data_IF_864366233581
#
_entry.id   IF_864366233581
#
_cell.length_a   1.000
_cell.length_b   1.000
_cell.length_c   1.000
_cell.angle_alpha   90.00
_cell.angle_beta   90.00
_cell.angle_gamma   90.00
#
_symmetry.space_group_name_H-M   'P 1'
#
loop_
_entity.id
_entity.type
_entity.pdbx_description
1 polymer ?
#
# COMPACT_ATOMS: atom_id res chain seq x y z
N UNK A 1 -14.10 14.43 10.07
CA UNK A 1 -13.34 13.20 9.73
C UNK A 1 -11.91 14.80 9.41
N UNK A 2 -11.43 15.17 10.07
CA UNK A 2 -9.68 15.99 9.75
C UNK A 2 -8.85 15.03 9.30
N UNK A 3 -8.49 14.84 8.49
CA UNK A 3 -7.30 14.45 7.26
C UNK A 3 -6.36 14.84 7.92
N UNK A 4 -5.91 13.94 8.97
CA UNK A 4 -4.44 14.00 9.52
C UNK A 4 -3.27 14.09 8.71
N UNK A 5 -2.53 15.46 8.26
CA UNK A 5 -0.95 15.04 7.91
C UNK A 5 0.07 14.77 9.08
N UNK A 6 0.95 14.25 8.28
CA UNK A 6 1.94 13.36 8.93
C UNK A 6 2.54 13.53 10.42
N UNK A 7 2.57 14.85 10.91
CA UNK A 7 2.74 15.94 11.81
C UNK A 7 1.71 15.21 13.18
N UNK A 8 0.67 15.67 12.46
CA UNK A 8 -0.62 15.26 13.56
C UNK A 8 -0.87 13.43 14.04
N UNK A 9 -0.36 12.40 12.71
CA UNK A 9 -0.37 11.59 13.21
C UNK A 9 0.18 11.01 14.58
N UNK A 10 1.70 11.69 14.75
CA UNK A 10 2.10 11.33 16.04
C UNK A 10 2.07 11.81 17.31
N UNK A 11 0.98 13.26 16.91
CA UNK A 11 0.84 13.77 18.05
C UNK A 11 -0.56 13.18 18.76
N UNK A 12 -1.62 12.41 18.31
CA UNK A 12 -2.47 11.95 18.87
C UNK A 12 -2.02 10.62 20.19
N UNK A 13 -1.27 9.71 19.76
CA UNK A 13 -0.75 8.76 20.23
C UNK A 13 0.08 9.43 21.81
N UNK A 14 1.17 10.54 21.54
CA UNK A 14 1.19 11.29 22.40
C UNK A 14 0.77 12.03 23.57
N UNK A 15 -0.36 12.65 22.62
CA UNK A 15 -0.89 13.36 23.85
C UNK A 15 -1.89 12.69 24.79
N UNK A 16 -2.44 11.24 23.87
CA UNK A 16 -3.61 10.30 24.77
C UNK A 16 -2.30 10.09 26.00
N UNK A 17 -1.21 9.25 25.65
CA UNK A 17 -0.24 8.77 26.43
C UNK A 17 -0.03 9.53 28.02
N UNK A 18 0.23 11.04 27.44
CA UNK A 18 0.54 12.10 28.91
C UNK A 18 -0.88 12.49 29.21
N UNK A 19 -1.72 12.14 28.79
CA UNK A 19 -3.30 12.80 29.65
C UNK A 19 -3.70 11.48 30.44
N UNK A 20 -3.51 10.38 29.90
CA UNK A 20 -4.39 8.90 30.20
C UNK A 20 -3.35 7.90 30.14
N UNK A 21 -2.43 7.94 30.64
CA UNK A 21 -1.23 7.01 30.44
C UNK A 21 -1.61 5.31 30.76
N UNK A 22 -2.52 5.21 31.59
CA UNK A 22 -3.47 3.84 32.02
C UNK A 22 -4.46 3.13 31.16
N UNK A 23 -5.01 4.36 30.01
CA UNK A 23 -6.63 3.72 29.62
C UNK A 23 -5.84 3.05 27.98
N UNK A 24 -6.33 2.14 27.52
CA UNK A 24 -6.10 1.65 26.16
C UNK A 24 -6.42 2.69 25.30
N UNK A 25 -5.78 2.72 23.84
CA UNK A 25 -5.96 3.81 22.59
C UNK A 25 -6.21 2.89 21.58
N UNK A 26 -6.68 3.15 20.53
CA UNK A 26 -6.59 2.57 19.23
C UNK A 26 -6.85 3.93 18.29
N UNK A 27 -5.50 4.04 17.11
CA UNK A 27 -5.46 4.63 16.18
C UNK A 27 -5.63 4.20 15.02
N UNK A 28 -6.78 4.84 13.93
CA UNK A 28 -6.63 4.39 12.06
C UNK A 28 -5.98 5.66 12.04
N UNK A 29 -5.07 5.46 11.13
CA UNK A 29 -4.25 6.28 10.23
C UNK A 29 -4.37 6.12 9.14
N UNK A 30 -5.16 7.07 8.46
CA UNK A 30 -5.30 6.20 6.41
C UNK A 30 -4.22 8.01 5.69
N UNK A 31 -3.42 7.03 5.68
CA UNK A 31 -2.45 7.58 4.79
C UNK A 31 -2.94 8.25 3.14
N UNK A 32 -2.88 9.39 2.70
CA UNK A 32 -2.66 9.72 1.59
C UNK A 32 -2.11 9.00 0.59
N UNK A 33 -0.73 8.42 1.03
CA UNK A 33 -0.02 7.79 0.30
C UNK A 33 -0.52 5.95 0.36
N UNK A 34 -0.41 5.68 -0.81
CA UNK A 34 0.23 6.10 -1.84
C UNK A 34 -0.73 6.58 -2.90
N UNK A 35 -1.99 7.19 -2.90
CA UNK A 35 -2.71 7.65 -3.86
C UNK A 35 -2.61 8.52 -4.93
N UNK A 36 -2.89 8.58 -5.99
CA UNK A 36 -2.68 9.97 -6.79
C UNK A 36 -3.56 10.80 -5.80
N UNK A 37 -3.04 12.24 -5.94
CA UNK A 37 -1.51 12.72 -7.01
C UNK A 37 -0.17 12.14 -5.95
N UNK A 38 0.74 11.62 -6.47
CA UNK A 38 1.98 11.79 -6.37
C UNK A 38 2.73 12.69 -5.61
N UNK A 39 3.10 12.95 -4.59
CA UNK A 39 3.88 14.05 -3.84
C UNK A 39 4.30 14.00 -2.99
N UNK A 40 5.62 14.26 -2.73
CA UNK A 40 6.80 14.11 -2.17
C UNK A 40 7.93 14.76 -1.58
N UNK A 41 8.41 15.04 -1.25
CA UNK A 41 9.98 15.85 -1.06
C UNK A 41 10.56 15.79 -2.12
N UNK A 42 11.07 17.35 -2.78
CA UNK A 42 12.20 17.25 -4.05
C UNK A 42 13.04 16.13 -4.05
N UNK A 43 13.77 16.47 -2.72
CA UNK A 43 15.01 15.31 -2.90
C UNK A 43 14.76 13.87 -2.72
N UNK A 44 14.01 13.55 -2.03
CA UNK A 44 13.23 12.12 -2.47
C UNK A 44 13.27 11.53 -3.96
N UNK A 45 12.58 12.58 -4.73
CA UNK A 45 12.27 12.12 -5.67
C UNK A 45 13.33 12.30 -6.68
N UNK A 46 14.13 13.19 -6.41
CA UNK A 46 15.89 13.31 -7.43
C UNK A 46 16.71 11.90 -7.17
N UNK A 47 16.00 11.56 -5.97
CA UNK A 47 17.02 10.30 -5.36
C UNK A 47 16.38 9.32 -6.11
N UNK A 48 15.23 8.76 -6.59
CA UNK A 48 14.22 8.08 -6.72
C UNK A 48 14.73 7.78 -8.82
N UNK A 49 14.58 9.00 -9.31
CA UNK A 49 14.66 9.13 -10.55
C UNK A 49 16.10 8.38 -11.25
N UNK A 50 17.06 8.56 -10.30
CA UNK A 50 18.52 7.58 -10.41
C UNK A 50 18.16 6.02 -10.57
N UNK A 51 17.31 5.09 -9.68
CA UNK A 51 16.81 4.30 -9.25
C UNK A 51 16.88 3.30 -10.27
N UNK A 52 15.33 4.46 -10.93
CA UNK A 52 14.23 3.88 -12.07
C UNK A 52 15.01 3.11 -13.67
N UNK A 53 16.13 4.26 -14.04
CA UNK A 53 16.65 3.94 -14.81
C UNK A 53 16.32 2.77 -15.85
N UNK A 54 16.86 1.71 -15.16
CA UNK A 54 16.37 0.14 -15.91
C UNK A 54 14.79 0.06 -16.55
N UNK A 55 14.03 0.77 -16.22
CA UNK A 55 12.82 0.40 -16.51
C UNK A 55 11.69 -0.89 -15.68
N UNK A 56 10.61 -0.84 -16.20
CA UNK A 56 9.47 -1.59 -15.59
C UNK A 56 9.80 -3.33 -15.87
N UNK A 57 10.17 -3.56 -16.86
CA UNK A 57 10.60 -5.10 -17.42
C UNK A 57 11.93 -5.51 -16.89
N UNK A 58 12.74 -4.42 -16.44
CA UNK A 58 13.75 -5.37 -15.58
C UNK A 58 13.60 -4.85 -14.49
N UNK A 59 12.94 -4.30 -13.58
CA UNK A 59 12.22 -3.94 -12.08
C UNK A 59 11.43 -5.29 -11.89
N UNK A 60 10.38 -5.69 -13.06
CA UNK A 60 9.95 -7.00 -13.02
C UNK A 60 10.86 -8.07 -12.35
N UNK A 61 11.79 -8.26 -13.13
CA UNK A 61 12.51 -9.70 -13.16
C UNK A 61 13.02 -9.54 -11.91
N UNK A 62 13.66 -8.30 -11.41
CA UNK A 62 14.01 -8.53 -10.06
C UNK A 62 13.55 -8.10 -8.72
N UNK A 63 12.49 -7.35 -8.94
CA UNK A 63 11.36 -8.00 -7.80
C UNK A 63 11.05 -9.18 -7.56
N UNK A 64 10.79 -10.06 -8.42
CA UNK A 64 10.22 -11.48 -9.02
C UNK A 64 11.61 -12.34 -7.91
N UNK A 65 12.92 -12.26 -8.55
CA UNK A 65 14.10 -12.44 -7.68
C UNK A 65 13.96 -12.37 -6.63
N UNK A 66 14.13 -10.91 -5.76
CA UNK A 66 13.79 -10.84 -4.77
C UNK A 66 12.90 -11.98 -3.73
N UNK A 67 11.12 -11.79 -4.31
CA UNK A 67 10.44 -12.40 -3.62
C UNK A 67 10.63 -13.44 -3.86
N UNK A 68 11.16 -14.14 -4.47
CA UNK A 68 11.50 -15.71 -4.74
C UNK A 68 12.45 -15.94 -3.53
N UNK A 69 13.86 -15.10 -3.21
CA UNK A 69 14.61 -15.61 -2.44
C UNK A 69 14.16 -15.01 -1.15
N UNK A 70 13.31 -14.16 -0.46
CA UNK A 70 12.73 -13.97 0.53
C UNK A 70 12.10 -14.95 0.84
N UNK A 71 11.38 -15.53 -0.33
CA UNK A 71 10.03 -16.41 0.52
C UNK A 71 8.58 -16.44 0.47
N UNK A 72 8.53 -14.72 -0.22
CA UNK A 72 6.99 -14.53 -0.79
C UNK A 72 6.70 -14.84 -1.58
N UNK A 73 6.88 -15.52 -2.88
CA UNK A 73 6.36 -16.10 -3.47
C UNK A 73 7.40 -17.53 -3.90
N UNK A 74 6.55 -18.83 -4.05
CA UNK A 74 6.98 -20.21 -4.31
C UNK A 74 8.33 -20.00 -5.22
N UNK A 75 9.47 -20.89 -5.09
CA UNK A 75 10.49 -21.01 -6.00
C UNK A 75 9.81 -21.85 -7.24
N UNK A 76 10.49 -21.31 -8.51
CA UNK A 76 9.50 -21.76 -9.78
C UNK A 76 8.49 -20.45 -10.40
N UNK A 77 7.99 -20.20 -9.44
CA UNK A 77 6.86 -18.86 -10.18
C UNK A 77 8.02 -18.34 -11.28
N UNK A 78 6.83 -18.44 -12.13
CA UNK A 78 7.47 -17.81 -13.24
C UNK A 78 6.96 -16.14 -13.48
N UNK A 79 7.91 -15.14 -14.22
CA UNK A 79 7.19 -13.92 -14.42
C UNK A 79 5.98 -13.78 -15.82
N UNK A 80 4.89 -13.38 -15.30
CA UNK A 80 3.81 -13.65 -16.15
C UNK A 80 3.85 -12.78 -17.76
N UNK A 81 3.17 -12.85 -18.81
CA UNK A 81 3.43 -11.81 -19.77
C UNK A 81 3.28 -10.23 -19.85
N UNK A 82 3.42 -9.57 -20.44
CA UNK A 82 3.02 -8.02 -20.08
C UNK A 82 1.23 -8.04 -19.72
N UNK A 83 1.13 -6.99 -18.87
CA UNK A 83 -0.44 -6.88 -19.28
C UNK A 83 -0.69 -6.45 -20.57
N UNK A 84 -1.89 -6.40 -21.06
CA UNK A 84 -2.21 -5.81 -22.32
C UNK A 84 -2.65 -4.08 -22.26
N UNK A 85 -1.64 -4.15 -23.54
CA UNK A 85 -1.38 -3.04 -24.09
C UNK A 85 -0.42 -1.93 -22.96
N UNK A 86 0.40 -3.13 -22.55
CA UNK A 86 1.78 -2.80 -21.99
C UNK A 86 2.95 -2.66 -22.99
N UNK A 87 3.75 -1.66 -23.01
CA UNK A 87 4.46 -1.58 -23.97
C UNK A 87 5.94 -1.86 -23.50
N UNK A 88 6.62 -3.08 -24.47
CA UNK A 88 8.07 -2.78 -23.77
C UNK A 88 8.54 -1.99 -24.01
N UNK A 89 9.63 -2.10 -22.62
CA UNK A 89 10.42 -0.67 -22.07
C UNK A 89 11.29 0.01 -22.93
N UNK A 90 12.24 -1.14 -23.49
CA UNK A 90 12.70 -0.94 -25.04
C UNK A 90 12.41 -0.32 -26.60
N UNK A 91 10.99 -0.35 -26.12
CA UNK A 91 10.32 -0.16 -27.69
C UNK A 91 9.70 1.97 -27.14
N UNK A 92 9.79 1.84 -26.02
CA UNK A 92 9.63 3.37 -26.09
C UNK A 92 10.69 4.24 -26.38
N UNK A 93 10.06 5.54 -27.22
CA UNK A 93 11.34 6.54 -27.08
C UNK A 93 11.44 7.06 -25.70
N UNK A 94 12.78 8.25 -25.93
CA UNK A 94 13.00 8.76 -24.41
C UNK A 94 12.54 9.65 -24.14
N UNK A 95 11.76 10.32 -24.66
CA UNK A 95 10.98 11.22 -23.76
C UNK A 95 9.35 10.55 -22.92
N UNK A 96 9.83 9.52 -23.14
CA UNK A 96 8.43 8.57 -22.71
C UNK A 96 8.89 8.17 -21.68
N UNK A 97 10.12 7.38 -22.11
CA UNK A 97 10.81 7.06 -20.77
C UNK A 97 11.15 7.66 -19.73
N UNK A 98 11.89 8.82 -19.90
CA UNK A 98 11.93 10.19 -18.87
C UNK A 98 10.69 10.17 -18.47
N UNK A 99 9.96 10.63 -18.69
CA UNK A 99 8.57 11.05 -18.04
C UNK A 99 7.98 9.83 -17.11
N UNK A 100 8.42 8.53 -17.70
CA UNK A 100 7.40 7.37 -16.54
C UNK A 100 8.62 7.27 -15.64
N UNK A 101 10.06 7.24 -15.62
CA UNK A 101 10.79 7.04 -14.92
C UNK A 101 10.38 8.29 -13.84
N UNK A 102 10.24 9.50 -13.87
CA UNK A 102 9.89 10.86 -13.40
C UNK A 102 8.54 10.53 -12.52
N UNK A 103 7.42 10.16 -13.10
CA UNK A 103 6.44 9.58 -11.90
C UNK A 103 6.64 8.41 -11.30
N UNK A 104 7.40 7.46 -11.61
CA UNK A 104 7.21 6.57 -10.65
C UNK A 104 8.39 6.65 -10.01
N UNK A 105 9.34 7.37 -9.96
CA UNK A 105 10.25 8.26 -9.08
C UNK A 105 9.47 9.15 -7.60
N UNK A 106 8.21 10.03 -7.81
CA UNK A 106 7.25 10.74 -7.06
C UNK A 106 5.92 9.72 -6.36
N UNK A 107 6.15 8.42 -7.12
CA UNK A 107 5.19 7.39 -6.49
C UNK A 107 6.04 7.11 -5.09
N UNK A 108 7.44 6.07 -5.77
CA UNK A 108 8.42 5.57 -4.70
C UNK A 108 8.37 6.65 -3.33
N UNK A 109 9.08 7.79 -3.96
CA UNK A 109 9.54 8.98 -3.01
C UNK A 109 8.22 9.20 -1.99
N UNK A 110 7.10 9.44 -2.27
CA UNK A 110 6.02 9.17 -1.42
C UNK A 110 5.59 7.87 -0.73
N UNK A 111 6.07 6.90 -1.04
CA UNK A 111 6.11 5.68 -0.41
C UNK A 111 6.77 5.86 0.66
N UNK A 112 8.27 5.83 0.20
CA UNK A 112 9.22 6.32 1.00
C UNK A 112 8.77 7.31 3.01
N UNK A 113 8.49 9.08 1.99
CA UNK A 113 8.41 9.12 2.82
C UNK A 113 7.25 9.11 3.81
N UNK A 114 6.32 8.35 3.70
CA UNK A 114 5.14 7.91 4.53
C UNK A 114 5.86 6.72 5.24
N UNK A 115 6.56 5.83 4.55
CA UNK A 115 7.50 5.00 6.05
C UNK A 115 8.56 5.58 6.75
N UNK A 116 9.15 6.88 6.22
CA UNK A 116 9.85 7.56 7.56
C UNK A 116 8.61 8.45 8.60
N UNK A 117 7.46 8.58 8.31
CA UNK A 117 6.57 9.13 9.35
C UNK A 117 6.13 8.03 10.40
N UNK A 118 5.69 6.46 9.41
CA UNK A 118 5.59 5.40 10.43
C UNK A 118 6.97 5.03 11.34
N UNK A 119 7.73 4.97 10.65
CA UNK A 119 8.88 5.26 11.73
C UNK A 119 9.29 6.10 13.20
N UNK A 120 8.84 7.10 12.71
CA UNK A 120 8.69 8.06 13.78
C UNK A 120 7.97 7.59 14.78
N UNK A 121 6.61 6.93 14.64
CA UNK A 121 5.55 6.29 15.51
C UNK A 121 5.81 4.96 16.41
N UNK A 122 6.92 4.21 15.75
CA UNK A 122 7.57 3.39 16.34
C UNK A 122 8.57 3.83 17.02
N UNK A 123 9.36 4.52 16.88
CA UNK A 123 10.40 5.17 17.41
C UNK A 123 9.51 5.76 18.83
N UNK A 124 8.47 6.50 18.48
CA UNK A 124 8.19 6.78 20.01
C UNK A 124 7.33 5.90 20.79
N UNK A 125 6.35 4.63 19.82
CA UNK A 125 5.88 3.89 20.68
C UNK A 125 7.52 2.97 21.70
N UNK A 126 8.58 3.02 21.18
CA UNK A 126 9.85 2.06 21.30
C UNK A 126 10.66 3.23 22.64
N UNK A 127 10.52 4.31 22.68
CA UNK A 127 11.01 5.20 23.55
C UNK A 127 9.80 5.47 24.99
N UNK A 128 8.69 5.21 25.01
CA UNK A 128 7.72 5.41 25.89
C UNK A 128 7.33 3.99 26.08
N UNK A 129 7.83 2.58 25.95
CA UNK A 129 7.98 1.53 26.40
C UNK A 129 6.40 0.72 26.34
N UNK A 130 5.59 1.54 25.13
CA UNK A 130 4.55 0.84 24.88
C UNK A 130 4.83 -0.16 23.74
N UNK A 131 5.65 -0.40 23.13
CA UNK A 131 5.84 -1.11 21.65
C UNK A 131 5.67 -2.86 21.82
N UNK A 132 5.83 -3.20 23.05
CA UNK A 132 5.45 -4.58 23.67
C UNK A 132 4.32 -5.08 23.35
N UNK A 133 3.35 -4.14 23.92
CA UNK A 133 1.71 -4.44 24.27
C UNK A 133 1.10 -3.42 23.32
N UNK A 134 2.01 -3.23 22.00
CA UNK A 134 0.98 -2.41 21.42
C UNK A 134 0.74 -3.23 19.44
N UNK A 135 -0.58 -3.36 19.12
CA UNK A 135 -0.23 -4.07 17.77
C UNK A 135 -0.16 -3.26 16.54
N UNK A 136 0.61 -3.37 15.79
CA UNK A 136 0.55 -2.42 14.70
C UNK A 136 0.52 -2.91 13.33
N UNK A 137 -0.54 -2.69 12.64
CA UNK A 137 -1.21 -3.42 11.62
C UNK A 137 -1.15 -2.41 10.23
N UNK A 138 -0.35 -2.90 9.09
CA UNK A 138 0.22 -1.89 7.78
C UNK A 138 -0.66 -2.80 7.04
N UNK A 139 -1.15 -2.12 6.25
CA UNK A 139 -1.95 -2.95 4.75
C UNK A 139 -2.22 -1.69 4.04
N UNK A 140 -2.08 -2.32 2.43
CA UNK A 140 -2.62 -2.00 1.09
C UNK A 140 -4.04 -2.18 0.84
N UNK A 141 -4.91 -1.57 0.97
CA UNK A 141 -6.44 -1.65 0.07
C UNK A 141 -6.69 -1.93 -0.89
N UNK A 142 -5.89 -1.84 -2.05
CA UNK A 142 -5.87 -2.24 -3.39
C UNK A 142 -4.84 -2.46 -3.87
N UNK A 143 -4.32 -3.11 -5.00
CA UNK A 143 -3.55 -3.37 -5.81
C UNK A 143 -3.23 -1.75 -6.17
N UNK A 144 -2.10 -1.47 -7.12
CA UNK A 144 -1.28 -0.77 -8.10
C UNK A 144 -2.49 -0.12 -8.89
N UNK A 145 -2.18 1.29 -8.82
CA UNK A 145 -3.50 2.11 -9.59
C UNK A 145 -3.19 1.81 -11.28
N UNK A 146 -3.49 1.30 -12.31
CA UNK A 146 -4.32 1.44 -13.70
C UNK A 146 -4.50 3.43 -13.98
N UNK A 147 -5.32 4.08 -12.98
CA UNK A 147 -5.78 4.91 -13.34
C UNK A 147 -5.04 6.29 -14.10
N UNK A 148 -3.70 6.02 -14.06
CA UNK A 148 -2.23 6.75 -15.02
C UNK A 148 -2.68 6.61 -16.26
N UNK A 149 -3.46 5.45 -16.74
CA UNK A 149 -3.59 4.58 -17.99
C UNK A 149 -2.08 4.28 -18.79
N UNK A 150 -1.78 4.54 -19.93
CA UNK A 150 -0.68 4.04 -20.63
C UNK A 150 0.75 4.33 -20.37
N UNK A 151 0.37 5.64 -20.50
CA UNK A 151 1.09 6.94 -20.76
C UNK A 151 1.95 7.88 -18.84
N UNK A 152 1.22 6.94 -18.07
CA UNK A 152 1.13 7.92 -16.97
C UNK A 152 0.19 9.77 -17.16
N UNK A 153 0.49 10.43 -15.96
CA UNK A 153 0.12 11.66 -16.14
C UNK A 153 0.53 12.96 -15.33
N UNK A 154 1.21 14.05 -15.63
CA UNK A 154 1.39 14.83 -15.04
C UNK A 154 0.06 15.73 -14.42
N UNK A 155 -0.79 15.88 -14.68
CA UNK A 155 -2.33 16.31 -13.83
C UNK A 155 -3.16 15.56 -14.38
N UNK A 156 -4.05 14.54 -13.83
CA UNK A 156 -4.83 13.87 -14.06
C UNK A 156 -6.23 14.40 -14.30
N UNK A 157 -6.57 15.69 -13.76
CA UNK A 157 -7.50 16.40 -14.06
C UNK A 157 -7.99 16.73 -15.61
N UNK A 158 -7.29 17.36 -16.04
CA UNK A 158 -6.99 17.27 -17.82
C UNK A 158 -7.38 16.21 -18.57
N UNK A 159 -7.15 15.05 -18.35
CA UNK A 159 -7.62 14.24 -19.02
C UNK A 159 -8.93 13.49 -18.58
N UNK A 160 -9.06 13.30 -17.12
CA UNK A 160 -10.34 12.73 -16.53
C UNK A 160 -11.47 13.65 -17.27
N UNK A 161 -11.24 15.11 -17.70
CA UNK A 161 -12.18 15.79 -18.38
C UNK A 161 -12.18 15.46 -19.91
N UNK A 162 -11.20 14.68 -20.12
CA UNK A 162 -11.38 14.92 -21.86
C UNK A 162 -10.10 15.91 -22.28
N UNK A 163 -9.62 15.95 -21.80
CA UNK A 163 -8.16 17.53 -22.32
C UNK A 163 -6.89 16.29 -22.02
N UNK A 164 -6.54 15.50 -23.35
CA UNK A 164 -5.55 14.38 -23.07
C UNK A 164 -3.72 15.74 -22.97
N UNK A 165 -3.24 15.21 -22.21
CA UNK A 165 -1.90 15.69 -22.14
C UNK A 165 -0.70 15.42 -23.18
N UNK A 166 -0.49 15.77 -24.11
CA UNK A 166 0.14 15.56 -24.87
C UNK A 166 2.14 15.18 -24.19
N UNK A 167 3.09 14.77 -25.09
CA UNK A 167 3.97 14.17 -24.56
C UNK A 167 5.14 15.72 -24.41
N UNK A 168 5.33 16.56 -25.48
CA UNK A 168 5.37 18.12 -25.14
C UNK A 168 5.39 18.48 -23.50
N UNK A 169 3.97 18.50 -23.75
CA UNK A 169 3.27 19.07 -22.27
C UNK A 169 3.92 18.14 -21.06
N UNK A 170 3.91 17.28 -21.39
CA UNK A 170 4.56 16.19 -19.81
C UNK A 170 5.77 16.68 -19.82
N UNK A 171 6.65 16.64 -20.82
CA UNK A 171 8.28 17.16 -20.74
C UNK A 171 8.54 19.00 -20.07
N UNK A 172 7.78 19.53 -20.70
CA UNK A 172 7.92 21.06 -20.16
C UNK A 172 7.90 21.44 -18.57
N UNK A 173 6.79 20.25 -18.08
CA UNK A 173 6.70 20.18 -16.56
C UNK A 173 7.39 19.18 -15.88
N UNK A 174 8.01 18.61 -16.27
CA UNK A 174 8.94 17.21 -15.63
C UNK A 174 9.54 17.44 -14.50
N UNK A 175 9.75 18.55 -14.23
CA UNK A 175 10.56 19.16 -12.54
C UNK A 175 9.20 19.30 -11.90
N UNK A 176 7.99 19.45 -11.87
CA UNK A 176 7.45 19.98 -11.08
C UNK A 176 6.54 18.48 -10.99
N UNK A 177 6.37 17.42 -11.76
CA UNK A 177 6.33 16.56 -11.36
C UNK A 177 6.32 15.69 -9.41
N UNK A 178 5.31 15.91 -9.06
CA UNK A 178 5.54 15.33 -7.58
C UNK A 178 5.58 16.29 -6.80
N UNK A 179 5.32 18.01 -7.16
CA UNK A 179 5.05 18.94 -6.26
C UNK A 179 3.72 19.08 -6.32
N UNK A 180 3.48 20.31 -5.31
CA UNK A 180 2.27 20.22 -5.30
C UNK A 180 1.02 21.22 -6.35
N UNK A 181 1.90 21.40 -7.04
CA UNK A 181 0.90 21.99 -8.49
C UNK A 181 0.80 21.07 -9.43
N UNK A 182 0.52 19.42 -9.12
CA UNK A 182 0.63 18.66 -9.57
C UNK A 182 -0.42 17.37 -9.62
N UNK A 183 -0.96 16.84 -10.27
CA UNK A 183 -1.73 15.77 -10.03
C UNK A 183 -0.88 14.60 -10.67
N UNK A 184 0.22 13.97 -9.88
CA UNK A 184 0.57 13.11 -11.00
C UNK A 184 0.06 11.71 -10.87
N UNK A 185 0.19 10.91 -11.72
CA UNK A 185 -0.31 9.67 -11.87
C UNK A 185 0.80 8.69 -12.91
N UNK A 186 0.98 7.45 -12.50
CA UNK A 186 2.35 6.54 -13.07
C UNK A 186 1.59 5.82 -13.90
N UNK A 187 2.35 5.81 -15.25
CA UNK A 187 1.95 4.72 -15.78
C UNK A 187 1.49 3.02 -15.97
N UNK A 188 0.98 2.72 -17.30
CA UNK A 188 0.86 0.96 -16.55
C UNK A 188 1.89 0.37 -16.40
N UNK A 189 2.96 0.57 -16.97
CA UNK A 189 4.19 -0.02 -16.54
C UNK A 189 4.37 -0.41 -15.44
N UNK A 190 4.49 0.59 -14.68
CA UNK A 190 5.02 0.93 -13.37
C UNK A 190 4.01 0.28 -12.25
N UNK A 191 2.79 0.49 -12.78
CA UNK A 191 1.67 -0.37 -11.95
C UNK A 191 1.86 -1.73 -12.24
N UNK A 192 2.40 -2.51 -13.42
CA UNK A 192 2.32 -4.03 -13.70
C UNK A 192 3.36 -4.44 -12.64
N UNK A 193 4.59 -3.36 -12.61
CA UNK A 193 6.17 -3.84 -11.99
C UNK A 193 5.81 -3.99 -10.62
N UNK A 194 5.16 -3.20 -10.04
CA UNK A 194 4.62 -2.43 -8.52
C UNK A 194 4.16 -4.16 -8.06
N UNK A 195 3.09 -4.71 -9.04
CA UNK A 195 2.19 -5.75 -8.88
C UNK A 195 2.85 -6.98 -9.06
N UNK A 196 4.03 -6.89 -8.93
CA UNK A 196 4.64 -8.32 -9.66
C UNK A 196 4.21 -9.43 -8.58
N UNK A 197 4.41 -10.70 -8.52
CA UNK A 197 4.38 -11.44 -10.52
C UNK A 197 2.77 -11.22 -10.57
N UNK A 198 1.81 -10.77 -9.79
CA UNK A 198 0.63 -10.75 -9.73
C UNK A 198 0.01 -10.05 -11.44
N UNK A 199 -1.08 -10.67 -11.81
CA UNK A 199 -1.59 -9.86 -13.17
C UNK A 199 -3.00 -8.69 -12.65
N UNK A 200 -3.04 -8.01 -13.64
CA UNK A 200 -3.68 -6.43 -13.44
C UNK A 200 -3.42 -6.01 -12.14
N UNK A 201 -4.15 -4.80 -11.90
CA UNK A 201 -4.37 -3.43 -10.92
C UNK A 201 -5.40 -3.36 -10.03
N UNK A 202 -5.66 -2.36 -9.78
CA UNK A 202 -6.70 -1.55 -8.77
C UNK A 202 -7.69 -1.88 -10.14
N UNK A 203 -8.96 -1.95 -9.27
CA UNK A 203 -10.57 -2.22 -9.68
C UNK A 203 -10.76 -3.63 -10.88
N UNK A 204 -9.43 -4.54 -10.77
CA UNK A 204 -9.93 -5.29 -11.23
C UNK A 204 -9.72 -6.96 -10.21
N UNK A 205 -10.46 -7.58 -10.52
CA UNK A 205 -10.49 -9.30 -9.54
C UNK A 205 -9.34 -10.02 -10.08
N UNK A 206 -8.54 -9.76 -10.37
CA UNK A 206 -7.28 -10.77 -10.86
C UNK A 206 -6.71 -10.33 -9.52
N UNK A 207 -5.43 -10.97 -9.23
CA UNK A 207 -4.43 -10.89 -8.22
C UNK A 207 -3.91 -9.93 -8.01
N UNK A 208 -3.18 -8.79 -8.94
CA UNK A 208 -2.71 -7.83 -8.68
C UNK A 208 -3.69 -6.66 -8.47
N UNK A 209 -5.21 -6.70 -8.14
CA UNK A 209 -6.39 -5.83 -7.97
C UNK A 209 -6.88 -6.33 -6.31
N UNK A 210 -6.50 -7.38 -6.10
CA UNK A 210 -6.89 -8.00 -4.91
C UNK A 210 -5.75 -9.01 -3.50
N UNK A 211 -5.02 -9.05 -4.09
CA UNK A 211 -3.95 -9.82 -3.77
C UNK A 211 -2.92 -8.46 -2.99
N UNK A 212 -3.09 -7.85 -1.86
CA UNK A 212 -2.54 -6.98 -1.47
C UNK A 212 -1.25 -7.46 0.08
N UNK A 213 -0.45 -6.61 0.18
CA UNK A 213 0.16 -6.69 0.97
C UNK A 213 -0.20 -6.53 3.01
N UNK A 214 -0.08 -7.42 3.94
CA UNK A 214 -0.51 -7.08 5.50
C UNK A 214 0.60 -7.53 5.97
N UNK A 215 1.09 -5.85 6.70
CA UNK A 215 2.05 -6.68 8.18
C UNK A 215 1.54 -6.22 9.24
N UNK A 216 1.87 -7.15 10.12
CA UNK A 216 1.33 -7.56 11.70
C UNK A 216 2.59 -7.33 12.77
N UNK A 217 2.39 -6.62 13.21
CA UNK A 217 3.84 -6.30 14.18
C UNK A 217 3.08 -5.92 15.46
N UNK A 218 3.27 -7.06 16.45
CA UNK A 218 3.29 -7.31 17.96
C UNK A 218 3.83 -8.31 18.79
N UNK A 219 4.83 -7.56 19.47
CA UNK A 219 6.02 -8.09 20.01
C UNK A 219 5.67 -9.32 21.05
N UNK A 220 4.87 -8.80 22.39
CA UNK A 220 4.19 -9.54 23.13
C UNK A 220 3.37 -11.13 22.78
N UNK A 221 2.91 -10.86 21.40
CA UNK A 221 1.53 -11.80 20.98
C UNK A 221 2.37 -12.73 19.81
N UNK A 222 3.08 -12.39 18.68
CA UNK A 222 4.00 -12.87 18.03
C UNK A 222 5.01 -13.63 18.33
N UNK A 223 4.79 -14.83 18.45
CA UNK A 223 6.16 -15.54 19.01
C UNK A 223 7.14 -15.87 17.99
N UNK A 224 6.91 -15.99 17.21
CA UNK A 224 8.09 -16.55 15.71
C UNK A 224 7.49 -15.43 14.58
N UNK A 225 8.69 -14.21 14.32
CA UNK A 225 8.50 -13.30 13.12
C UNK A 225 8.54 -14.40 11.64
N UNK A 226 8.27 -13.90 10.82
CA UNK A 226 7.89 -14.25 9.41
C UNK A 226 6.81 -14.38 8.68
N UNK A 227 7.00 -15.32 7.75
CA UNK A 227 5.74 -15.27 6.58
C UNK A 227 4.66 -15.98 7.40
N UNK A 228 3.19 -15.95 6.81
CA UNK A 228 2.11 -16.19 7.21
C UNK A 228 1.41 -16.36 5.64
N UNK A 229 1.06 -17.66 5.22
CA UNK A 229 0.18 -18.10 3.92
C UNK A 229 -0.90 -18.39 4.31
N UNK A 230 -1.64 -17.97 5.59
CA UNK A 230 -3.22 -18.30 5.78
C UNK A 230 -3.74 -17.12 4.70
N UNK A 231 -5.02 -17.69 4.34
CA UNK A 231 -5.88 -17.03 3.72
C UNK A 231 -6.90 -15.89 4.51
N UNK A 232 -6.53 -14.59 4.65
CA UNK A 232 -7.01 -13.64 5.23
C UNK A 232 -7.44 -12.19 4.28
N UNK A 233 -8.45 -11.59 4.49
CA UNK A 233 -9.30 -10.34 3.82
C UNK A 233 -9.67 -9.49 4.97
N UNK A 234 -9.27 -7.98 4.21
CA UNK A 234 -9.82 -6.69 5.13
C UNK A 234 -10.91 -7.06 5.93
N UNK A 235 -11.77 -7.30 5.83
CA UNK A 235 -12.82 -7.75 6.75
C UNK A 235 -12.33 -8.80 7.93
N UNK A 236 -11.25 -9.40 8.33
CA UNK A 236 -11.07 -10.49 8.69
C UNK A 236 -10.42 -9.62 10.09
N UNK A 237 -9.41 -8.08 9.58
CA UNK A 237 -8.85 -7.33 10.45
C UNK A 237 -9.64 -7.29 12.08
N UNK A 238 -11.29 -6.65 11.86
CA UNK A 238 -11.89 -6.03 13.35
C UNK A 238 -12.01 -7.54 13.84
N UNK A 239 -12.68 -8.39 13.30
CA UNK A 239 -12.82 -9.66 14.49
C UNK A 239 -11.23 -10.32 14.78
N UNK A 240 -10.92 -10.07 14.19
CA UNK A 240 -9.12 -10.55 14.63
C UNK A 240 -8.57 -9.52 16.18
N UNK A 241 -8.79 -8.11 15.53
CA UNK A 241 -8.60 -7.39 16.81
C UNK A 241 -9.35 -7.81 18.01
N UNK A 242 -11.07 -7.69 17.76
CA UNK A 242 -11.49 -8.17 19.04
C UNK A 242 -11.49 -9.36 19.50
N UNK A 243 -10.79 -9.97 18.79
CA UNK A 243 -10.41 -11.77 19.59
C UNK A 243 -9.15 -11.01 20.57
N UNK A 244 -8.10 -10.73 19.69
CA UNK A 244 -6.97 -10.60 20.47
C UNK A 244 -7.03 -9.14 22.32
N UNK A 245 -8.24 -8.86 21.75
CA UNK A 245 -8.23 -7.78 23.12
C UNK A 245 -9.57 -8.41 24.21
N UNK A 246 -10.41 -9.39 23.37
CA UNK A 246 -11.14 -10.08 24.47
C UNK A 246 -12.11 -9.80 24.62
N UNK A 247 -12.63 -8.72 23.35
CA UNK A 247 -14.04 -7.90 23.42
C UNK A 247 -15.03 -8.50 22.46
N UNK A 248 -16.07 -8.73 22.53
CA UNK A 248 -17.36 -9.36 22.07
C UNK A 248 -17.59 -7.95 20.67
N UNK A 249 -18.30 -8.09 19.83
CA UNK A 249 -18.67 -7.27 19.25
C UNK A 249 -20.60 -7.18 19.75
N UNK A 250 -20.62 -6.01 19.90
CA UNK A 250 -22.08 -5.52 20.18
C UNK A 250 -22.88 -5.63 19.22
N UNK A 251 -23.86 -6.27 19.45
CA UNK A 251 -25.53 -6.53 19.18
C UNK A 251 -26.05 -4.95 18.79
N UNK A 252 -26.08 -3.85 19.39
CA UNK A 252 -26.56 -3.04 19.16
C UNK A 252 -25.62 -1.29 19.71
N UNK A 253 -25.62 -0.65 18.63
CA UNK A 253 -24.40 0.35 18.74
C UNK A 253 -25.48 1.79 18.79
N UNK A 254 -25.42 2.58 19.85
CA UNK A 254 -26.30 3.67 19.93
C UNK A 254 -27.84 3.50 19.83
N UNK A 255 -28.21 2.29 20.22
CA UNK A 255 -29.72 1.71 19.62
C UNK A 255 -29.99 1.09 18.56
N UNK A 256 -28.96 1.35 17.84
CA UNK A 256 -28.85 0.46 16.18
C UNK A 256 -28.53 -1.07 15.79
N UNK A 257 -29.20 -1.76 15.90
CA UNK A 257 -29.04 -2.89 16.00
C UNK A 257 -28.12 -2.68 14.32
N UNK A 258 -26.99 -4.23 14.99
CA UNK A 258 -25.60 -3.95 14.28
C UNK A 258 -25.68 -5.31 13.10
N UNK A 259 -25.20 -5.26 11.90
CA UNK A 259 -24.94 -6.40 11.10
C UNK A 259 -24.09 -7.48 11.52
N UNK A 260 -24.38 -8.50 11.93
CA UNK A 260 -22.83 -9.74 12.06
C UNK A 260 -21.89 -9.51 11.43
N UNK A 261 -20.33 -9.45 12.18
CA UNK A 261 -19.34 -9.07 11.26
C UNK A 261 -19.20 -10.72 10.30
N UNK A 262 -19.06 -10.10 9.26
CA UNK A 262 -18.67 -11.45 8.16
C UNK A 262 -17.17 -12.06 7.77
N UNK A 263 -16.24 -11.37 8.65
CA UNK A 263 -15.01 -11.69 8.99
C UNK A 263 -14.43 -12.94 10.04
N UNK A 264 -13.62 -13.73 9.94
CA UNK A 264 -13.22 -14.33 10.58
C UNK A 264 -12.09 -14.25 11.57
N UNK A 265 -11.51 -14.24 12.57
CA UNK A 265 -10.55 -14.40 13.14
C UNK A 265 -9.37 -15.20 12.90
N UNK A 266 -8.23 -14.49 12.41
CA UNK A 266 -6.78 -15.36 12.20
C UNK A 266 -6.03 -15.44 13.59
N UNK A 267 -6.00 -14.43 14.79
CA UNK A 267 -5.62 -14.67 16.00
C UNK A 267 -4.64 -15.66 16.27
N UNK A 268 -4.87 -16.86 16.12
CA UNK A 268 -3.81 -17.78 16.08
C UNK A 268 -3.38 -18.19 15.59
N UNK A 269 -2.67 -17.54 14.11
CA UNK A 269 -1.49 -17.42 13.39
C UNK A 269 -0.50 -16.61 14.40
N UNK A 270 -0.61 -16.03 14.91
CA UNK A 270 0.18 -14.96 15.68
C UNK A 270 1.07 -15.89 16.79
N UNK A 271 0.60 -16.89 17.56
CA UNK A 271 1.31 -18.00 18.50
C UNK A 271 1.66 -19.08 17.77
N UNK A 272 0.93 -19.78 16.26
CA UNK A 272 1.25 -20.87 15.82
C UNK A 272 1.39 -20.15 13.91
N UNK A 273 2.70 -20.12 13.84
CA UNK A 273 2.73 -19.73 12.15
C UNK A 273 1.85 -20.75 10.84
N UNK A 274 1.86 -22.21 11.94
CA UNK A 274 1.12 -23.00 10.73
C UNK A 274 -0.43 -23.50 11.20
N UNK A 275 -0.96 -22.57 12.51
CA UNK A 275 -2.52 -22.40 12.34
C UNK A 275 -3.45 -22.43 11.25
N UNK A 276 -4.09 -23.51 11.59
CA UNK A 276 -5.52 -23.28 10.61
C UNK A 276 -6.76 -22.43 10.81
N UNK A 277 -7.05 -21.61 10.21
CA UNK A 277 -7.95 -20.58 10.09
C UNK A 277 -9.49 -21.09 9.31
N UNK A 278 -10.27 -20.68 10.04
CA UNK A 278 -11.54 -20.80 9.23
C UNK A 278 -11.71 -20.11 8.20
N UNK A 279 -11.26 -19.34 7.74
CA UNK A 279 -11.48 -18.73 6.08
C UNK A 279 -10.77 -19.45 5.48
N UNK A 280 -12.01 -19.69 4.42
CA UNK A 280 -11.96 -20.81 3.24
C UNK A 280 -12.42 -19.79 1.53
N UNK A 281 -12.94 -19.00 1.94
CA UNK A 281 -13.38 -18.64 0.51
C UNK A 281 -13.99 -16.92 0.76
N UNK A 282 -13.67 -16.22 -0.28
CA UNK A 282 -13.84 -14.67 -0.36
C UNK A 282 -14.98 -14.23 -2.11
N UNK A 283 -15.41 -13.58 -1.72
CA UNK A 283 -16.18 -13.06 -3.23
C UNK A 283 -15.59 -12.44 -2.98
N UNK A 284 -15.13 -11.87 -4.50
CA UNK A 284 -14.37 -10.25 -5.04
C UNK A 284 -15.72 -10.57 -6.75
N UNK A 285 -16.42 -8.81 -6.18
CA UNK A 285 -16.61 -8.34 -7.67
C UNK A 285 -16.38 -7.04 -7.37
N UNK A 286 -16.71 -6.29 -8.76
CA UNK A 286 -16.49 -4.91 -9.47
C UNK A 286 -16.54 -4.75 -10.59
N UNK A 287 -17.56 -4.49 -10.48
CA UNK A 287 -18.69 -3.65 -12.15
C UNK A 287 -19.56 -4.51 -12.44
N UNK A 288 -20.09 -5.60 -11.74
CA UNK A 288 -21.25 -6.86 -12.24
C UNK A 288 -20.21 -7.32 -13.22
#
# INVERSE_FOLDING_TARGET
>A
SSLVTGVQTCALPISHEASLPETPWMTLIGLGACHAPHQAPRELIEHYDQVFQHGWDVERSQRLEKQIELGVVPRGTELPPRNDAVEAWAELDDSTQRVAIRLQAAYAAMLHHADQQLARLVAHLEASGQMENTVIMVLSDNGASQEGGPLGFVNAMGPYNGLPESMEEKLSRIDDIGGPDTHSNFPWGWSMAANTPLRRYKQNTHGGGVRDPLIIHWPDKVAEPGLRAQFCHACDLVPTLLDCIGIEAPDIINGIPQKPIEGVSFASTFEDPNAVTEKRTQYFEMFG
#
